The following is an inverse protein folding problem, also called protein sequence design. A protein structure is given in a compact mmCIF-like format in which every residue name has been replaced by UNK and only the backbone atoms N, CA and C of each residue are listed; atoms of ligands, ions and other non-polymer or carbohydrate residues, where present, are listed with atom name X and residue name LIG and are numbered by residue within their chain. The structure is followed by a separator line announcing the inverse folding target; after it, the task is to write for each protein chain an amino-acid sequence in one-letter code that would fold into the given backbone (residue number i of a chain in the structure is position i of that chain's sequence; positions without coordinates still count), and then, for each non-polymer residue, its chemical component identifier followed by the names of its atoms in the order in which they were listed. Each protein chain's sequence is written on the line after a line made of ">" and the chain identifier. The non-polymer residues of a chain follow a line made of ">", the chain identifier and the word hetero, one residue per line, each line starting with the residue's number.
data_IF_115752203519
#
_entry.id   IF_115752203519
#
_cell.length_a   1.000
_cell.length_b   1.000
_cell.length_c   1.000
_cell.angle_alpha   90.00
_cell.angle_beta   90.00
_cell.angle_gamma   90.00
#
_symmetry.space_group_name_H-M   'P 1'
#
loop_
_entity.id
_entity.type
_entity.pdbx_description
1 polymer ?
#
# COMPACT_ATOMS: atom_id res chain seq x y z
N UNK A 1 0.16 -15.91 4.00
CA UNK A 1 -1.68 -15.92 3.49
C UNK A 1 -2.45 -15.85 4.61
N UNK A 2 -3.55 -15.17 4.67
CA UNK A 2 -4.74 -15.37 5.73
C UNK A 2 -5.46 -16.84 5.40
N UNK A 3 -6.75 -17.33 5.96
CA UNK A 3 -7.54 -18.18 5.72
C UNK A 3 -8.20 -17.85 4.36
N UNK A 4 -8.69 -16.45 4.47
CA UNK A 4 -9.54 -16.39 3.30
C UNK A 4 -8.90 -16.25 1.69
N UNK A 5 -8.04 -15.95 1.38
CA UNK A 5 -6.82 -16.21 0.53
C UNK A 5 -6.87 -17.28 0.09
N UNK A 6 -6.21 -18.23 0.85
CA UNK A 6 -5.66 -19.40 0.43
C UNK A 6 -7.66 -20.29 -0.07
N UNK A 7 -8.30 -19.83 0.57
CA UNK A 7 -9.68 -20.58 0.37
C UNK A 7 -10.35 -19.80 -0.78
N UNK A 8 -10.39 -18.21 -1.26
CA UNK A 8 -10.19 -17.68 -2.52
C UNK A 8 -9.47 -18.30 -3.57
N UNK A 9 -8.17 -18.54 -3.62
CA UNK A 9 -7.22 -18.96 -4.07
C UNK A 9 -7.79 -20.84 -4.93
N UNK A 10 -7.66 -21.14 -3.94
CA UNK A 10 -8.01 -22.79 -4.83
C UNK A 10 -7.90 -23.05 -5.38
N UNK A 11 -7.63 -23.58 -6.42
CA UNK A 11 -6.92 -24.46 -7.65
C UNK A 11 -6.43 -23.72 -8.78
N UNK A 12 -7.36 -22.37 -8.37
CA UNK A 12 -6.77 -21.33 -9.90
C UNK A 12 -5.49 -21.22 -9.65
N UNK A 13 -4.73 -21.17 -11.26
CA UNK A 13 -3.31 -20.74 -11.91
C UNK A 13 -3.31 -19.44 -11.14
N UNK A 14 -1.84 -18.99 -10.86
CA UNK A 14 -1.53 -17.77 -10.82
C UNK A 14 -2.06 -16.66 -11.63
N UNK A 15 -2.22 -16.91 -12.88
CA UNK A 15 -2.24 -15.89 -14.12
C UNK A 15 -3.84 -15.63 -13.87
N UNK A 16 -4.70 -16.84 -13.40
CA UNK A 16 -6.32 -16.36 -13.19
C UNK A 16 -5.93 -15.69 -11.91
N UNK A 17 -5.80 -16.36 -11.08
CA UNK A 17 -5.68 -15.68 -9.62
C UNK A 17 -5.33 -13.86 -9.65
N UNK A 18 -4.27 -13.67 -10.11
CA UNK A 18 -3.94 -12.41 -10.56
C UNK A 18 -4.76 -11.63 -11.03
N UNK A 19 -5.52 -11.97 -12.14
CA UNK A 19 -6.45 -10.78 -13.41
C UNK A 19 -7.72 -11.03 -12.28
N UNK A 20 -8.58 -12.09 -11.80
CA UNK A 20 -9.14 -11.81 -11.02
C UNK A 20 -9.86 -11.07 -9.49
N UNK A 21 -8.41 -11.22 -8.90
CA UNK A 21 -8.00 -10.68 -7.70
C UNK A 21 -8.60 -9.46 -7.21
N UNK A 22 -9.84 -9.54 -6.33
CA UNK A 22 -10.27 -7.83 -6.10
C UNK A 22 -9.78 -7.32 -4.48
N UNK A 23 -8.63 -8.21 -4.37
CA UNK A 23 -7.72 -8.15 -3.16
C UNK A 23 -6.62 -6.91 -3.41
N UNK A 24 -6.04 -5.63 -3.23
CA UNK A 24 -4.83 -5.50 -3.41
C UNK A 24 -4.36 -6.32 -2.83
N UNK A 25 -4.13 -6.01 -1.16
CA UNK A 25 -3.16 -6.46 -0.11
C UNK A 25 -3.03 -7.80 -0.62
N UNK A 26 -3.79 -8.64 -0.98
CA UNK A 26 -3.08 -9.84 -1.33
C UNK A 26 -2.23 -9.66 -2.21
N UNK A 27 -2.64 -9.10 -3.17
CA UNK A 27 -1.86 -9.12 -4.02
C UNK A 27 0.07 -8.80 -4.22
N UNK A 28 -0.44 -7.46 -3.16
CA UNK A 28 0.86 -6.78 -2.92
C UNK A 28 1.88 -7.78 -1.83
N UNK A 29 1.30 -8.57 -1.17
CA UNK A 29 1.39 -9.65 -0.14
C UNK A 29 2.06 -10.48 -1.26
N UNK A 30 1.73 -11.46 -2.23
CA UNK A 30 2.26 -12.41 -3.14
C UNK A 30 2.90 -11.75 -3.95
N UNK A 31 3.13 -10.83 -4.45
CA UNK A 31 4.36 -10.25 -5.33
C UNK A 31 5.44 -9.71 -4.38
N UNK A 32 5.29 -9.13 -3.75
CA UNK A 32 6.49 -9.30 -2.34
C UNK A 32 7.15 -10.48 -1.90
N UNK A 33 6.36 -11.45 -2.37
CA UNK A 33 7.46 -13.40 -1.97
C UNK A 33 7.72 -13.67 -3.26
N UNK A 34 7.13 -13.80 -4.71
CA UNK A 34 7.48 -13.98 -5.37
C UNK A 34 8.73 -13.29 -6.08
N UNK A 35 8.78 -12.01 -5.80
CA UNK A 35 9.89 -10.59 -6.50
C UNK A 35 10.72 -9.90 -5.19
N UNK A 36 11.13 -10.65 -4.62
CA UNK A 36 12.19 -9.90 -3.62
C UNK A 36 12.88 -9.04 -3.67
N UNK A 37 13.21 -8.98 -5.32
CA UNK A 37 14.49 -8.29 -5.79
C UNK A 37 14.00 -7.29 -6.71
N UNK A 38 12.45 -6.67 -6.90
CA UNK A 38 11.72 -5.97 -7.35
C UNK A 38 11.66 -4.77 -6.38
N UNK A 39 11.88 -4.64 -5.61
CA UNK A 39 11.82 -3.23 -4.33
C UNK A 39 10.88 -2.23 -4.91
N UNK A 40 12.41 -1.57 -5.97
CA UNK A 40 11.19 -0.29 -6.36
C UNK A 40 10.12 -0.40 -7.31
N UNK A 41 9.95 -1.71 -7.87
CA UNK A 41 8.60 -1.68 -8.60
C UNK A 41 7.31 -1.92 -7.72
N UNK A 42 7.57 -2.62 -6.63
CA UNK A 42 6.58 -2.59 -5.30
C UNK A 42 6.39 -1.68 -4.23
N UNK A 43 7.43 -1.11 -4.38
CA UNK A 43 7.57 0.74 -3.83
C UNK A 43 6.70 1.61 -4.27
N UNK A 44 6.89 1.60 -5.56
CA UNK A 44 6.20 2.77 -6.69
C UNK A 44 4.65 2.22 -6.57
N UNK A 45 4.21 0.98 -7.03
CA UNK A 45 3.21 0.40 -6.55
C UNK A 45 2.44 0.66 -5.40
N UNK A 46 3.25 0.48 -4.24
CA UNK A 46 2.35 0.47 -2.62
C UNK A 46 2.28 2.53 -2.97
N UNK A 47 3.33 3.00 -2.97
CA UNK A 47 2.49 4.26 -3.09
C UNK A 47 1.46 4.91 -3.80
N UNK A 48 1.32 4.23 -5.51
CA UNK A 48 0.32 4.48 -5.93
C UNK A 48 -1.28 4.11 -5.33
N UNK A 49 -1.32 2.99 -4.43
CA UNK A 49 -2.02 2.17 -3.58
C UNK A 49 -2.59 3.57 -2.19
N UNK A 50 -1.35 3.68 -1.65
CA UNK A 50 -1.92 4.93 -0.85
C UNK A 50 -2.05 6.18 -0.89
N UNK A 51 -1.82 6.81 -1.98
CA UNK A 51 -2.51 8.08 -2.61
C UNK A 51 -4.11 7.73 -3.10
N UNK A 52 -4.54 6.76 -3.04
CA UNK A 52 -5.78 6.65 -3.15
C UNK A 52 -6.71 7.63 -2.50
N UNK A 53 -6.23 7.45 -0.91
CA UNK A 53 -6.50 8.15 0.11
C UNK A 53 -5.59 9.41 0.21
N UNK A 54 -4.65 9.60 -0.37
CA UNK A 54 -4.15 11.18 -0.16
C UNK A 54 -5.11 12.19 0.03
N UNK A 55 -6.28 12.41 -0.58
CA UNK A 55 -6.63 13.14 -0.13
C UNK A 55 -7.26 13.86 1.63
N UNK A 56 -6.67 12.78 2.17
CA UNK A 56 -7.12 12.48 3.61
C UNK A 56 -5.84 12.82 4.43
N UNK A 57 -5.17 12.94 3.53
CA UNK A 57 -3.58 12.82 4.55
C UNK A 57 -3.95 14.69 5.10
N UNK A 58 -4.00 14.97 6.30
CA UNK A 58 -3.30 16.79 6.41
C UNK A 58 -2.34 16.70 6.73
N UNK A 59 -1.32 16.05 6.98
CA UNK A 59 0.21 16.29 7.15
C UNK A 59 1.16 16.18 5.91
N UNK A 60 1.25 17.14 6.23
CA UNK A 60 2.61 17.25 4.58
C UNK A 60 3.59 16.53 4.84
N UNK A 61 4.48 15.82 6.06
CA UNK A 61 5.15 14.85 5.92
C UNK A 61 4.68 13.99 5.24
N UNK A 62 3.48 13.03 5.71
CA UNK A 62 2.85 11.96 4.87
C UNK A 62 2.68 11.77 3.37
N UNK A 63 2.13 13.28 3.18
CA UNK A 63 2.36 13.06 1.78
C UNK A 63 3.78 13.48 1.07
N UNK A 64 4.85 14.06 1.19
CA UNK A 64 5.94 14.09 0.97
C UNK A 64 6.88 12.83 0.77
N UNK A 65 6.44 11.59 1.91
CA UNK A 65 6.99 10.29 2.10
C UNK A 65 6.13 9.71 0.82
N UNK A 66 5.10 9.84 0.27
CA UNK A 66 4.38 9.38 -1.03
C UNK A 66 5.38 9.75 -2.19
N UNK A 67 5.73 10.72 -2.18
CA UNK A 67 6.88 11.74 -2.98
C UNK A 67 7.95 11.06 -3.06
N UNK A 68 8.69 10.73 -1.97
CA UNK A 68 9.72 9.94 -1.83
C UNK A 68 9.45 8.46 -2.64
N UNK A 69 8.44 7.97 -2.50
CA UNK A 69 8.45 6.60 -2.92
C UNK A 69 8.85 6.24 -4.08
N UNK A 70 7.84 7.43 -4.69
CA UNK A 70 8.13 7.53 -6.25
C UNK A 70 9.17 8.07 -7.00
N UNK A 71 9.82 8.77 -6.38
CA UNK A 71 11.42 9.03 -6.65
C UNK A 71 12.37 7.73 -6.01
N UNK A 72 11.98 7.13 -5.42
CA UNK A 72 12.79 5.54 -4.77
C UNK A 72 12.46 4.96 -5.98
N UNK A 73 11.54 4.90 -6.88
CA UNK A 73 10.81 3.83 -7.66
C UNK A 73 11.39 3.95 -8.81
N UNK A 74 11.67 5.30 -9.14
CA UNK A 74 12.37 5.63 -10.18
C UNK A 74 13.67 5.84 -10.29
N UNK A 75 14.42 5.71 -9.32
CA UNK A 75 16.13 5.50 -9.04
C UNK A 75 16.64 6.68 -8.77
N UNK A 76 15.72 7.65 -8.30
CA UNK A 76 16.18 9.18 -8.33
C UNK A 76 16.96 9.17 -6.41
N UNK A 77 16.37 8.79 -5.77
CA UNK A 77 16.93 8.75 -4.60
C UNK A 77 17.34 7.29 -4.35
N UNK A 78 18.08 7.35 -2.96
CA UNK A 78 18.40 5.60 -2.07
C UNK A 78 17.67 5.75 -1.47
N UNK A 79 17.42 4.45 -0.88
CA UNK A 79 16.87 3.81 -0.17
C UNK A 79 17.17 4.45 1.63
N UNK A 80 18.06 4.68 1.77
CA UNK A 80 18.54 5.44 3.34
C UNK A 80 17.90 7.00 2.93
N UNK A 81 17.70 7.63 1.89
CA UNK A 81 16.88 8.62 2.03
C UNK A 81 15.56 8.66 1.69
N UNK A 82 14.62 7.66 1.47
CA UNK A 82 13.59 7.36 1.65
C UNK A 82 13.23 7.36 3.07
N UNK A 83 14.03 6.08 3.58
CA UNK A 83 13.72 5.85 4.96
C UNK A 83 13.81 7.13 5.86
N UNK A 84 14.90 8.02 5.37
CA UNK A 84 14.51 9.77 6.18
C UNK A 84 13.08 10.25 6.26
N UNK A 85 12.79 10.10 5.10
CA UNK A 85 11.58 10.61 5.16
C UNK A 85 9.85 9.87 5.73
N UNK A 86 10.37 8.72 6.05
CA UNK A 86 9.33 7.69 6.74
C UNK A 86 9.50 8.11 7.96
N UNK A 87 10.38 8.42 8.68
CA UNK A 87 10.75 8.29 10.56
C UNK A 87 10.27 10.06 10.54
N UNK A 88 10.52 10.94 9.42
CA UNK A 88 9.99 12.11 9.92
C UNK A 88 8.44 11.78 9.59
N UNK A 89 7.84 11.56 9.26
CA UNK A 89 6.08 10.84 9.01
C UNK A 89 6.22 10.09 10.01
N UNK A 90 6.47 9.12 10.72
CA UNK A 90 6.18 8.62 12.10
C UNK A 90 6.50 9.32 13.12
N UNK A 91 7.31 10.53 13.05
CA UNK A 91 7.34 10.98 14.03
C UNK A 91 6.05 12.32 14.10
N UNK A 92 5.91 12.75 13.00
CA UNK A 92 4.46 13.26 12.86
C UNK A 92 3.21 12.72 13.84
N UNK A 93 2.89 11.93 13.27
CA UNK A 93 1.72 10.38 13.65
C UNK A 93 2.21 10.44 15.13
N UNK A 94 3.32 10.29 15.87
CA UNK A 94 3.19 10.08 17.15
C UNK A 94 3.13 11.10 17.88
N UNK A 95 3.06 12.34 17.81
CA UNK A 95 2.89 14.19 18.13
C UNK A 95 1.74 14.25 17.83
N UNK A 96 0.53 13.36 17.31
CA UNK A 96 -0.91 13.90 16.65
C UNK A 96 -1.64 12.37 16.26
N UNK A 97 -2.60 12.12 17.38
CA UNK A 97 -3.46 10.92 17.17
C UNK A 97 -4.49 11.16 16.54
N UNK A 98 -4.73 12.42 15.99
CA UNK A 98 -5.68 12.34 14.41
C UNK A 98 -5.16 12.25 13.12
N UNK A 99 -4.13 12.01 12.72
CA UNK A 99 -2.99 11.73 12.25
C UNK A 99 -2.69 10.44 11.88
N UNK A 100 -2.79 9.31 13.16
CA UNK A 100 -2.19 7.87 12.98
C UNK A 100 -2.38 7.39 11.68
N UNK A 101 -3.43 7.14 11.01
CA UNK A 101 -4.00 6.10 10.64
C UNK A 101 -3.25 6.39 9.05
N UNK A 102 -3.02 8.03 8.57
CA UNK A 102 -2.54 8.18 7.02
C UNK A 102 -1.39 8.51 7.44
N UNK A 103 -0.82 8.70 8.77
CA UNK A 103 0.83 8.60 8.86
C UNK A 103 1.08 7.50 8.70
N UNK A 104 0.18 6.42 9.52
CA UNK A 104 0.92 4.91 9.37
C UNK A 104 0.90 4.37 7.81
N UNK A 105 0.18 4.61 6.99
CA UNK A 105 -0.15 4.16 5.81
C UNK A 105 1.05 4.93 4.83
N UNK A 106 1.21 6.19 4.92
CA UNK A 106 2.37 6.63 4.39
C UNK A 106 4.15 6.02 4.65
N UNK A 107 4.22 5.80 5.90
CA UNK A 107 5.10 5.00 6.53
C UNK A 107 5.28 4.06 6.37
N UNK A 108 4.14 2.75 5.94
CA UNK A 108 4.43 1.44 5.56
C UNK A 108 4.36 1.38 4.28
N UNK A 109 4.70 2.57 3.54
CA UNK A 109 4.56 2.36 1.33
C UNK A 109 6.26 2.63 1.64
N UNK A 110 6.90 3.79 2.61
CA UNK A 110 8.27 3.42 2.70
C UNK A 110 8.79 2.30 3.23
N UNK A 111 8.38 1.87 4.25
CA UNK A 111 9.19 0.81 4.42
C UNK A 111 9.10 -0.43 3.78
N UNK A 112 8.07 -0.87 2.59
CA UNK A 112 8.14 -2.06 2.28
C UNK A 112 9.45 -1.82 1.29
N UNK A 113 10.44 -0.96 1.42
CA UNK A 113 11.51 -1.16 0.87
C UNK A 113 12.49 -1.72 1.49
N UNK A 114 11.76 -2.43 2.53
CA UNK A 114 13.29 -3.01 3.83
C UNK A 114 12.13 -4.41 4.24
N UNK A 115 10.98 -4.25 4.38
CA UNK A 115 10.04 -5.58 4.65
C UNK A 115 9.03 -5.57 3.74
N UNK A 116 8.62 -6.63 3.63
CA UNK A 116 7.77 -7.13 2.22
C UNK A 116 6.45 -7.27 3.27
N UNK A 117 6.15 -7.32 4.26
CA UNK A 117 4.92 -7.41 4.94
C UNK A 117 4.63 -6.03 5.29
N UNK A 118 5.40 -4.74 5.04
CA UNK A 118 4.94 -3.26 4.98
C UNK A 118 4.26 -2.91 3.87
N UNK A 119 4.41 -3.80 2.38
CA UNK A 119 3.43 -3.39 1.33
C UNK A 119 1.72 -3.55 1.67
N UNK A 120 1.86 -5.14 2.59
CA UNK A 120 0.15 -5.22 2.78
C UNK A 120 -0.25 -4.87 3.82
N UNK A 121 0.65 -3.94 4.44
CA UNK A 121 0.02 -3.36 5.74
C UNK A 121 -0.45 -1.62 5.27
N UNK A 122 0.72 -1.60 4.29
CA UNK A 122 0.28 0.24 3.48
C UNK A 122 -0.97 -0.11 2.36
N UNK A 123 -1.60 -1.17 2.13
CA UNK A 123 -2.96 -1.34 0.90
C UNK A 123 -3.99 -1.47 2.11
N UNK A 124 -4.06 -2.14 3.13
CA UNK A 124 -4.80 -2.24 4.17
C UNK A 124 -5.17 -0.65 5.09
N UNK A 125 -3.77 -0.68 4.95
CA UNK A 125 -4.07 0.69 5.90
C UNK A 125 -4.67 2.27 4.90
N UNK A 126 -4.84 2.04 3.56
CA UNK A 126 -5.03 3.06 2.98
C UNK A 126 -6.46 2.75 2.91
N UNK A 127 -7.08 1.42 2.57
CA UNK A 127 -8.12 1.08 2.64
C UNK A 127 -9.01 1.44 3.91
N UNK A 128 -8.24 1.61 5.19
CA UNK A 128 -8.95 1.61 6.68
C UNK A 128 -9.26 3.23 6.15
N UNK A 129 -8.23 4.20 5.84
CA UNK A 129 -8.41 5.26 5.71
C UNK A 129 -9.75 6.08 4.76
N UNK A 130 -10.16 5.17 3.63
CA UNK A 130 -11.30 4.90 2.86
C UNK A 130 -12.50 5.03 4.10
N UNK A 131 -12.46 4.08 4.50
CA UNK A 131 -13.42 3.59 5.59
C UNK A 131 -14.09 4.54 6.41
N UNK A 132 -12.76 5.27 6.89
CA UNK A 132 -13.06 6.87 8.13
C UNK A 132 -13.62 7.51 7.41
N UNK A 133 -13.33 7.68 6.26
CA UNK A 133 -14.05 8.80 5.51
C UNK A 133 -15.21 8.88 5.14
N UNK A 134 -16.10 7.81 4.70
CA UNK A 134 -17.45 7.51 4.48
C UNK A 134 -18.53 7.50 5.71
N UNK A 135 -19.50 7.41 5.24
CA UNK A 135 -20.12 7.90 6.33
C UNK A 135 -20.52 6.44 7.01
N UNK A 136 -21.21 6.07 8.17
CA UNK A 136 -20.96 4.70 9.02
C UNK A 136 -21.83 3.86 8.47
N UNK A 137 -22.66 3.90 7.62
CA UNK A 137 -23.29 3.01 6.56
C UNK A 137 -22.84 2.39 5.79
N UNK A 138 -21.54 3.11 5.03
CA UNK A 138 -20.98 2.67 4.34
C UNK A 138 -19.63 2.15 4.46
N UNK A 139 -18.97 1.77 5.81
CA UNK A 139 -17.63 1.72 5.33
C UNK A 139 -17.41 0.82 5.09
N UNK A 140 -17.80 -0.46 5.05
CA UNK A 140 -17.44 -2.15 4.21
C UNK A 140 -17.74 -1.47 2.58
N UNK A 141 -18.49 -0.91 2.20
CA UNK A 141 -18.31 -0.57 0.62
C UNK A 141 -17.47 -0.05 0.38
N UNK A 142 -16.96 0.93 1.10
CA UNK A 142 -15.82 1.90 0.87
C UNK A 142 -14.60 1.33 1.00
N UNK A 143 -13.92 0.43 1.68
CA UNK A 143 -13.12 -0.42 1.83
C UNK A 143 -12.92 -1.31 0.84
N UNK A 144 -14.43 -2.58 0.52
CA UNK A 144 -14.11 -2.89 -0.77
C UNK A 144 -13.77 -2.75 -2.11
N UNK A 145 -14.64 -1.13 -2.42
CA UNK A 145 -14.47 -0.04 -3.45
C UNK A 145 -12.64 0.00 -3.44
N UNK A 146 -12.25 0.15 -2.40
CA UNK A 146 -10.49 0.85 -2.38
C UNK A 146 -9.74 -0.41 -2.66
N UNK A 147 -9.95 -1.58 -1.76
CA UNK A 147 -8.95 -2.73 -2.18
C UNK A 147 -9.27 -3.43 -3.56
N UNK A 148 -10.31 -3.07 -4.37
CA UNK A 148 -10.41 -3.61 -5.63
C UNK A 148 -9.83 -2.46 -6.61
N UNK A 149 -9.73 -1.49 -6.27
CA UNK A 149 -8.91 -0.48 -6.85
C UNK A 149 -7.35 -0.30 -6.54
N UNK A 150 -6.98 -1.10 -4.97
CA UNK A 150 -5.78 -0.56 -4.94
C UNK A 150 -5.49 -2.38 -5.89
N UNK A 151 -6.21 -3.44 -6.14
CA UNK A 151 -6.10 -4.45 -7.09
C UNK A 151 -5.52 -4.08 -8.61
N UNK A 152 -7.02 -3.61 -9.01
CA UNK A 152 -6.79 -2.50 -10.77
C UNK A 152 -5.15 -2.07 -10.62
N UNK A 153 -4.63 -1.29 -9.46
CA UNK A 153 -3.24 -0.55 -9.56
C UNK A 153 -1.85 -1.81 -9.27
N UNK A 154 -2.29 -3.00 -8.67
CA UNK A 154 -1.43 -3.55 -8.80
C UNK A 154 -1.50 -4.69 -10.54
N UNK A 155 -2.05 -4.69 -10.89
CA UNK A 155 -2.16 -5.10 -12.48
C UNK A 155 -1.56 -4.44 -13.35
N UNK A 156 -1.75 -3.24 -12.57
CA UNK A 156 -1.29 -2.35 -13.99
C UNK A 156 0.23 -1.78 -13.61
N UNK A 157 0.51 -2.01 -12.73
CA UNK A 157 2.07 -1.30 -12.42
C UNK A 157 3.34 -2.74 -11.86
N UNK A 158 2.77 -3.86 -11.77
CA UNK A 158 3.26 -4.82 -11.35
C UNK A 158 3.25 -6.30 -12.48
N UNK A 159 3.96 -6.28 -13.39
CA UNK A 159 4.44 -7.73 -14.36
C UNK A 159 4.48 -8.49 -13.51
N UNK A 160 3.54 -9.70 -13.71
CA UNK A 160 3.31 -11.10 -13.42
C UNK A 160 3.58 -12.05 -14.66
N UNK A 161 5.12 -11.83 -15.21
CA UNK A 161 5.40 -13.25 -16.14
C UNK A 161 6.98 -14.04 -15.77
#
# INVERSE_FOLDING_TARGET
>A
PCVEAVEWLGDKAFDEAWATCERGDWMLWAYARLYYDRNRELVGCVAECVATAQHLMTDQRSVDVLKACKKYANGEISKEELLSYAIASYEAAEANADINAHAAAAYQAAHAAVNVHSATYAASAAAACADSAAAYADFAAARKKNLKLTADICRRLLPCS
#
